data_IF_269785626690
#
_entry.id   IF_269785626690
#
_cell.length_a   1.000
_cell.length_b   1.000
_cell.length_c   1.000
_cell.angle_alpha   90.00
_cell.angle_beta   90.00
_cell.angle_gamma   90.00
#
_symmetry.space_group_name_H-M   'P 1'
#
loop_
_entity.id
_entity.type
_entity.pdbx_description
1 polymer ?
#
# COMPACT_ATOMS: atom_id res chain seq x y z
N UNK A 1 -1.38 13.54 4.13
CA UNK A 1 -2.00 13.03 2.45
C UNK A 1 -3.32 12.30 3.92
N UNK A 2 -4.19 12.11 3.51
CA UNK A 2 -5.25 11.15 4.26
C UNK A 2 -5.49 9.58 4.17
N UNK A 3 -6.07 9.12 4.94
CA UNK A 3 -5.97 7.60 4.73
C UNK A 3 -7.25 7.13 3.72
N UNK A 4 -7.60 7.90 2.86
CA UNK A 4 -8.65 7.60 1.86
C UNK A 4 -7.99 8.11 0.37
N UNK A 5 -6.71 9.05 0.68
CA UNK A 5 -6.28 9.41 -0.54
C UNK A 5 -5.17 8.45 -0.60
N UNK A 6 -4.52 7.80 0.71
CA UNK A 6 -3.75 6.54 0.36
C UNK A 6 -4.21 5.43 -0.28
N UNK A 7 -5.34 5.09 0.65
CA UNK A 7 -6.08 3.75 -0.22
C UNK A 7 -6.49 3.95 -1.72
N UNK A 8 -6.55 5.36 -2.43
CA UNK A 8 -6.90 5.57 -3.68
C UNK A 8 -5.62 5.38 -4.19
N UNK A 9 -4.83 5.95 -3.67
CA UNK A 9 -3.15 5.69 -4.09
C UNK A 9 -2.78 4.11 -4.61
N UNK A 10 -3.08 3.50 -3.26
CA UNK A 10 -2.85 1.92 -3.34
C UNK A 10 -3.81 1.49 -4.66
N UNK A 11 -5.12 1.87 -4.53
CA UNK A 11 -5.57 1.10 -5.73
C UNK A 11 -5.46 1.11 -6.97
N UNK A 12 -4.98 2.67 -7.26
CA UNK A 12 -4.59 3.07 -8.31
C UNK A 12 -3.07 2.55 -9.00
N UNK A 13 -2.17 1.80 -7.89
CA UNK A 13 -1.22 1.37 -7.80
C UNK A 13 -1.69 -0.29 -8.72
N UNK A 14 -2.28 -0.68 -8.11
CA UNK A 14 -3.12 -2.27 -8.10
C UNK A 14 -3.96 -2.26 -8.94
N UNK A 15 -3.98 -0.85 -10.11
CA UNK A 15 -4.50 -1.03 -11.14
C UNK A 15 -6.50 -1.40 -11.07
N UNK A 16 -6.45 -1.87 -9.55
CA UNK A 16 -8.11 -2.06 -8.57
C UNK A 16 -9.01 -1.22 -8.59
N UNK A 17 -10.05 -1.11 -8.34
CA UNK A 17 -11.11 -0.29 -7.91
C UNK A 17 -11.41 0.38 -6.53
N UNK A 18 -10.93 1.73 -6.42
CA UNK A 18 -11.29 2.40 -5.46
C UNK A 18 -12.42 1.79 -4.39
N UNK A 19 -13.48 1.52 -5.08
CA UNK A 19 -14.65 0.69 -4.62
C UNK A 19 -14.47 -0.40 -4.00
N UNK A 20 -13.21 -1.27 -4.83
CA UNK A 20 -12.95 -2.82 -4.36
C UNK A 20 -11.83 -2.55 -3.44
N UNK A 21 -10.98 -1.97 -3.08
CA UNK A 21 -10.06 -2.29 -1.71
C UNK A 21 -10.35 -1.24 -1.01
N UNK A 22 -10.51 -1.97 0.20
CA UNK A 22 -10.27 -1.47 1.62
C UNK A 22 -9.46 -1.69 2.51
N UNK A 23 -8.87 -0.93 3.24
CA UNK A 23 -8.16 -1.29 4.91
C UNK A 23 -8.17 -2.51 5.28
N UNK A 24 -9.62 -2.88 4.82
CA UNK A 24 -9.77 -4.38 5.49
C UNK A 24 -8.90 -5.76 4.71
N UNK A 25 -9.32 -5.68 3.59
CA UNK A 25 -9.09 -6.44 2.05
C UNK A 25 -7.49 -7.10 2.56
N UNK A 26 -7.57 -8.59 2.37
CA UNK A 26 -6.06 -9.26 2.44
C UNK A 26 -5.56 -8.91 1.23
N UNK A 27 -4.15 -8.90 1.29
CA UNK A 27 -3.39 -9.49 0.08
C UNK A 27 -3.53 -10.20 -1.06
N UNK A 28 -4.04 -11.38 -0.53
CA UNK A 28 -4.56 -12.62 -0.94
C UNK A 28 -5.48 -12.57 -1.98
N UNK A 29 -6.63 -11.30 -1.73
CA UNK A 29 -7.73 -11.25 -2.41
C UNK A 29 -7.53 -9.94 -3.43
N UNK A 30 -5.89 -9.39 -3.52
CA UNK A 30 -5.75 -8.33 -4.79
C UNK A 30 -4.70 -9.14 -5.52
N UNK A 31 -5.33 -9.81 -6.33
CA UNK A 31 -4.42 -10.33 -7.44
C UNK A 31 -2.94 -9.42 -8.07
N UNK A 32 -3.38 -8.22 -8.05
CA UNK A 32 -1.96 -7.62 -8.47
C UNK A 32 -1.35 -7.08 -7.33
N UNK A 33 -1.42 -7.83 -6.67
CA UNK A 33 -0.45 -7.74 -5.16
C UNK A 33 0.20 -9.12 -5.08
N UNK A 34 1.09 -9.24 -6.15
CA UNK A 34 1.98 -10.29 -6.21
C UNK A 34 3.42 -9.87 -6.59
N UNK A 35 4.32 -10.75 -6.89
CA UNK A 35 5.60 -10.12 -6.67
C UNK A 35 6.04 -8.90 -7.37
N UNK A 36 5.01 -8.20 -8.82
CA UNK A 36 5.11 -7.12 -9.63
C UNK A 36 4.90 -6.37 -8.75
N UNK A 37 3.58 -6.52 -8.38
CA UNK A 37 2.69 -5.31 -7.57
C UNK A 37 3.60 -4.86 -6.03
N UNK A 38 4.38 -6.05 -5.74
CA UNK A 38 5.21 -5.42 -4.39
C UNK A 38 6.40 -5.01 -5.13
N UNK A 39 7.15 -4.83 -5.83
CA UNK A 39 8.18 -3.91 -6.76
C UNK A 39 7.62 -2.77 -6.83
N UNK A 40 6.47 -2.85 -7.64
CA UNK A 40 5.93 -1.36 -8.24
C UNK A 40 5.48 -0.45 -6.54
N UNK A 41 5.25 -0.90 -5.80
CA UNK A 41 4.34 -0.50 -4.64
C UNK A 41 5.68 -0.19 -3.76
N UNK A 42 7.24 -1.00 -3.41
CA UNK A 42 8.40 -0.42 -3.53
C UNK A 42 8.56 0.45 -3.96
N UNK A 43 8.68 0.51 -5.32
CA UNK A 43 9.68 1.94 -6.08
C UNK A 43 8.72 2.91 -6.11
N UNK A 44 7.15 2.99 -6.08
CA UNK A 44 6.57 4.04 -5.35
C UNK A 44 6.29 4.84 -4.57
N UNK A 45 6.57 3.88 -3.28
CA UNK A 45 6.77 3.93 -1.92
C UNK A 45 8.30 5.27 -1.65
N UNK A 46 9.36 4.51 -2.53
CA UNK A 46 10.39 5.21 -2.10
C UNK A 46 10.38 6.54 -3.23
N UNK A 47 9.53 6.76 -4.27
CA UNK A 47 9.89 7.86 -5.20
C UNK A 47 8.76 8.87 -4.80
N UNK A 48 7.23 8.31 -3.73
CA UNK A 48 6.48 9.47 -3.79
C UNK A 48 6.63 10.03 -1.92
N UNK A 49 7.18 9.21 -1.63
CA UNK A 49 7.17 9.22 0.16
C UNK A 49 8.49 9.21 0.68
N UNK A 50 9.55 8.97 -0.11
CA UNK A 50 11.43 8.40 0.31
C UNK A 50 11.00 7.60 1.66
N UNK A 51 10.04 6.20 1.49
CA UNK A 51 10.25 5.45 2.34
C UNK A 51 10.59 4.02 1.64
N UNK A 52 11.67 3.20 2.08
CA UNK A 52 12.38 2.58 1.77
C UNK A 52 11.93 1.15 2.32
N UNK A 53 10.91 0.94 1.56
CA UNK A 53 10.27 -0.80 2.00
C UNK A 53 11.27 -2.21 1.72
N UNK A 54 11.45 -2.66 3.15
CA UNK A 54 12.44 -4.08 2.94
C UNK A 54 11.47 -5.31 2.69
N UNK A 55 12.37 -5.65 2.11
CA UNK A 55 11.82 -7.25 1.86
C UNK A 55 10.74 -8.12 2.56
N UNK A 56 11.38 -8.18 4.36
CA UNK A 56 10.54 -8.45 5.18
C UNK A 56 9.51 -7.36 5.67
N UNK A 57 9.08 -6.30 5.27
CA UNK A 57 8.02 -5.58 5.79
C UNK A 57 7.28 -5.61 4.29
N UNK A 58 7.60 -6.07 3.55
CA UNK A 58 6.69 -6.48 2.66
C UNK A 58 5.96 -8.26 2.86
N UNK A 59 6.74 -9.16 3.36
CA UNK A 59 6.30 -10.29 3.90
C UNK A 59 5.59 -10.26 4.64
N UNK A 60 5.12 -9.19 5.94
CA UNK A 60 4.33 -9.43 6.90
C UNK A 60 3.11 -8.18 7.04
N UNK A 61 3.01 -7.53 5.36
CA UNK A 61 2.15 -7.39 5.04
C UNK A 61 1.00 -7.93 4.45
N UNK A 62 0.00 -8.20 5.36
CA UNK A 62 -0.85 -9.21 5.04
C UNK A 62 -2.31 -8.40 4.57
N UNK A 63 -2.41 -7.15 4.77
CA UNK A 63 -3.58 -6.48 4.10
C UNK A 63 -3.15 -4.80 3.84
N UNK A 64 -3.73 -4.24 3.00
CA UNK A 64 -3.66 -2.33 2.71
C UNK A 64 -3.74 -1.76 4.07
N UNK A 65 -4.22 -2.26 5.13
CA UNK A 65 -3.80 -1.22 6.11
C UNK A 65 -2.53 -1.54 6.68
N UNK A 66 -1.85 -3.11 6.48
CA UNK A 66 -0.42 -2.54 6.85
C UNK A 66 0.30 -1.80 5.64
N UNK A 67 0.32 -1.07 4.86
CA UNK A 67 0.64 -0.17 4.17
C UNK A 67 -0.03 0.88 4.37
N UNK A 68 -0.84 1.56 4.89
CA UNK A 68 -1.62 2.55 5.64
C UNK A 68 -1.02 2.82 7.02
N UNK A 69 -0.50 1.75 7.81
CA UNK A 69 0.29 2.17 9.18
C UNK A 69 1.74 2.27 8.52
N UNK A 70 2.49 1.60 7.92
CA UNK A 70 3.59 2.04 7.17
C UNK A 70 3.53 3.48 7.04
N UNK A 71 2.63 4.25 6.00
CA UNK A 71 2.63 5.35 5.70
C UNK A 71 2.14 6.58 6.99
N UNK A 72 1.26 6.13 8.03
CA UNK A 72 0.91 7.07 9.23
C UNK A 72 2.19 6.39 10.01
N UNK A 73 3.00 5.85 10.21
CA UNK A 73 3.95 5.92 11.30
C UNK A 73 5.25 6.49 10.92
N UNK A 74 5.52 6.92 9.38
CA UNK A 74 6.47 7.34 8.74
C UNK A 74 5.57 9.11 8.62
N UNK A 75 4.86 9.46 9.34
CA UNK A 75 3.91 10.64 9.20
C UNK A 75 3.62 11.25 7.90
N UNK A 76 3.15 10.00 7.00
CA UNK A 76 2.62 10.59 5.51
C UNK A 76 1.20 10.54 5.88
N UNK A 77 0.39 10.27 6.36
CA UNK A 77 -0.85 10.28 6.89
C UNK A 77 -1.28 10.99 7.78
N UNK A 78 -1.94 12.00 7.86
CA UNK A 78 -2.06 12.85 9.00
C UNK A 78 -3.66 13.20 8.72
N UNK A 79 -4.32 12.29 9.94
CA UNK A 79 -5.21 12.05 9.99
C UNK A 79 -5.85 12.10 11.37
#
# INVERSE_FOLDING_TARGET
MTTQDATRWIARLFQESEDALTPATPRDAVPAWDSLGELTLMADMDEKFGIVLTDNQLRVMAKVDDILDVLRNNGKITD
#
